data_IF_572123902959
#
_entry.id   IF_572123902959
#
_cell.length_a   1.000
_cell.length_b   1.000
_cell.length_c   1.000
_cell.angle_alpha   90.00
_cell.angle_beta   90.00
_cell.angle_gamma   90.00
#
_symmetry.space_group_name_H-M   'P 1'
#
loop_
_entity.id
_entity.type
_entity.pdbx_description
1 polymer ?
#
# COMPACT_ATOMS: atom_id res chain seq x y z
N UNK A 1 -19.67 40.03 26.43
CA UNK A 1 -18.98 40.17 25.62
C UNK A 1 -18.89 40.43 23.84
N UNK A 2 -19.41 41.48 23.46
CA UNK A 2 -19.49 41.77 22.24
C UNK A 2 -18.41 42.20 21.69
N UNK A 3 -18.40 41.21 20.86
CA UNK A 3 -16.64 41.40 19.52
C UNK A 3 -16.93 42.71 18.71
N UNK A 4 -16.54 43.43 18.68
CA UNK A 4 -16.79 44.69 17.68
C UNK A 4 -16.71 43.93 16.31
N UNK A 5 -17.15 44.81 15.30
CA UNK A 5 -17.14 44.20 14.02
C UNK A 5 -15.60 44.11 13.48
N UNK A 6 -14.68 45.52 13.99
CA UNK A 6 -13.06 45.29 13.38
C UNK A 6 -12.70 43.73 13.90
N UNK A 7 -12.82 43.46 14.54
CA UNK A 7 -12.58 42.35 15.46
C UNK A 7 -13.24 40.98 14.57
N UNK A 8 -13.74 40.76 14.05
CA UNK A 8 -15.05 39.67 13.29
C UNK A 8 -13.82 40.11 12.08
N UNK A 9 -13.69 41.16 11.37
CA UNK A 9 -12.62 41.17 9.82
C UNK A 9 -11.88 40.67 10.11
N UNK A 10 -10.76 40.84 11.67
CA UNK A 10 -9.59 40.13 11.43
C UNK A 10 -9.67 38.85 11.47
N UNK A 11 -10.43 37.85 12.10
CA UNK A 11 -10.58 36.81 12.22
C UNK A 11 -10.85 36.18 10.85
N UNK A 12 -11.78 36.37 10.49
CA UNK A 12 -11.75 36.28 8.64
C UNK A 12 -10.79 35.91 7.83
N UNK A 13 -9.93 37.21 7.90
CA UNK A 13 -8.59 37.56 7.30
C UNK A 13 -7.68 36.40 7.75
N UNK A 14 -7.36 35.58 8.75
CA UNK A 14 -6.57 34.84 9.24
C UNK A 14 -6.76 33.53 8.93
N UNK A 15 -8.15 33.27 8.95
CA UNK A 15 -9.11 31.51 8.50
C UNK A 15 -8.87 32.07 6.92
N UNK A 16 -8.47 32.42 6.31
CA UNK A 16 -8.72 32.85 4.39
C UNK A 16 -6.96 32.24 4.48
N UNK A 17 -5.80 32.27 5.10
CA UNK A 17 -4.37 32.42 4.86
C UNK A 17 -4.22 30.51 5.03
N UNK A 18 -5.07 30.09 5.91
CA UNK A 18 -4.60 28.89 6.13
C UNK A 18 -5.36 27.91 4.70
N UNK A 19 -6.82 28.10 4.16
CA UNK A 19 -7.05 27.16 3.46
C UNK A 19 -6.13 27.20 1.70
N UNK A 20 -5.07 27.92 1.40
CA UNK A 20 -4.45 28.12 0.11
C UNK A 20 -3.89 26.38 0.07
N UNK A 21 -3.65 26.29 1.28
CA UNK A 21 -2.73 24.57 0.65
C UNK A 21 -3.40 23.36 0.51
N UNK A 22 -4.43 23.10 0.81
CA UNK A 22 -5.31 22.46 0.40
C UNK A 22 -6.05 21.78 -0.92
N UNK A 23 -5.57 22.60 -2.07
CA UNK A 23 -6.33 22.52 -3.56
C UNK A 23 -5.33 21.57 -4.66
N UNK A 24 -4.26 21.14 -4.00
CA UNK A 24 -2.80 20.72 -4.79
C UNK A 24 -3.03 19.05 -5.42
N UNK A 25 -3.66 18.33 -4.31
CA UNK A 25 -2.98 16.71 -4.60
C UNK A 25 -4.56 16.14 -5.04
N UNK A 26 -4.59 16.72 -6.41
CA UNK A 26 -5.31 15.95 -7.40
C UNK A 26 -3.78 14.91 -8.16
N UNK A 27 -4.10 13.97 -7.22
CA UNK A 27 -3.30 12.62 -8.10
C UNK A 27 -4.42 12.23 -8.46
N UNK A 28 -4.42 12.68 -10.07
CA UNK A 28 -5.13 11.56 -11.03
C UNK A 28 -5.01 9.84 -10.67
N UNK A 29 -5.70 9.41 -9.81
CA UNK A 29 -5.35 8.07 -9.91
C UNK A 29 -4.80 7.04 -10.91
N UNK A 30 -3.92 6.56 -11.33
CA UNK A 30 -3.67 6.02 -12.74
C UNK A 30 -4.14 4.65 -12.72
N UNK A 31 -4.66 3.76 -13.97
CA UNK A 31 -5.04 2.69 -14.12
C UNK A 31 -4.39 1.98 -13.48
N UNK A 32 -4.45 0.75 -12.10
CA UNK A 32 -3.53 -0.21 -11.83
C UNK A 32 -3.04 -1.21 -13.24
N UNK A 33 -4.14 -1.73 -13.47
CA UNK A 33 -3.89 -2.16 -14.75
C UNK A 33 -2.87 -2.19 -15.88
N UNK A 34 -2.48 -0.65 -16.20
CA UNK A 34 -1.73 -0.37 -17.21
C UNK A 34 -0.08 0.26 -16.62
N UNK A 35 -0.13 0.07 -15.03
CA UNK A 35 1.48 0.28 -14.52
C UNK A 35 2.06 -0.94 -15.14
N UNK A 36 3.46 -0.56 -15.00
CA UNK A 36 4.49 -1.44 -15.03
C UNK A 36 5.42 -1.23 -13.81
N UNK A 37 6.06 -2.81 -13.29
CA UNK A 37 6.92 -2.24 -12.25
C UNK A 37 8.45 -1.57 -13.61
N UNK A 38 8.67 -0.42 -12.79
CA UNK A 38 9.96 0.08 -13.20
C UNK A 38 11.51 -0.37 -12.94
N UNK A 39 11.29 -1.86 -12.25
CA UNK A 39 12.44 -2.26 -12.02
C UNK A 39 12.39 -3.78 -13.18
N UNK A 40 12.73 -3.62 -14.11
CA UNK A 40 13.20 -4.48 -15.10
C UNK A 40 13.67 -6.05 -14.19
N UNK A 41 13.53 -7.28 -14.45
CA UNK A 41 13.25 -8.40 -14.17
C UNK A 41 14.56 -8.92 -14.79
N UNK A 42 16.37 -8.24 -13.75
CA UNK A 42 17.28 -8.73 -14.36
C UNK A 42 17.88 -10.14 -12.88
N UNK A 43 18.99 -10.74 -13.64
CA UNK A 43 19.59 -11.55 -12.65
C UNK A 43 19.68 -10.70 -11.21
N UNK A 44 19.97 -9.53 -10.97
CA UNK A 44 20.02 -8.58 -9.74
C UNK A 44 18.88 -8.23 -9.10
N UNK A 45 17.91 -8.15 -9.97
CA UNK A 45 16.66 -7.47 -9.05
C UNK A 45 16.04 -8.36 -8.43
N UNK A 46 16.29 -9.80 -9.09
CA UNK A 46 15.54 -10.82 -8.99
C UNK A 46 16.32 -11.44 -7.51
N UNK A 47 17.47 -11.36 -8.03
CA UNK A 47 18.37 -11.77 -6.00
C UNK A 47 18.13 -11.10 -5.03
N UNK A 48 17.62 -9.74 -5.35
CA UNK A 48 17.32 -8.69 -4.42
C UNK A 48 16.02 -8.97 -4.09
N UNK A 49 15.06 -9.21 -4.66
CA UNK A 49 13.45 -9.64 -4.54
C UNK A 49 13.83 -10.44 -3.87
N UNK A 50 14.36 -11.53 -4.23
CA UNK A 50 14.25 -13.36 -2.98
C UNK A 50 14.74 -12.39 -1.85
N UNK A 51 16.07 -11.71 -1.77
CA UNK A 51 16.77 -11.57 -0.39
C UNK A 51 15.45 -10.80 0.32
N UNK A 52 14.70 -9.58 -0.06
CA UNK A 52 13.43 -9.42 0.29
C UNK A 52 12.47 -10.14 0.93
N UNK A 53 12.07 -11.17 -0.06
CA UNK A 53 11.04 -12.02 -0.01
C UNK A 53 11.43 -13.03 1.42
N UNK A 54 12.61 -13.18 1.48
CA UNK A 54 13.25 -14.48 2.62
C UNK A 54 12.64 -13.92 3.88
N UNK A 55 13.15 -12.36 3.93
CA UNK A 55 13.21 -11.58 5.27
C UNK A 55 11.61 -11.17 5.61
N UNK A 56 10.74 -10.95 4.49
CA UNK A 56 9.73 -10.03 4.61
C UNK A 56 8.23 -10.98 4.39
N UNK A 57 8.21 -11.85 3.64
CA UNK A 57 7.44 -12.19 3.29
C UNK A 57 7.19 -14.28 3.54
N UNK A 58 8.21 -14.72 3.53
CA UNK A 58 8.72 -16.38 3.63
C UNK A 58 7.83 -16.83 4.56
N UNK A 59 7.97 -15.64 5.97
CA UNK A 59 7.44 -16.16 7.37
C UNK A 59 5.81 -16.72 7.04
N UNK A 60 5.13 -15.71 6.44
CA UNK A 60 3.62 -16.01 6.14
C UNK A 60 3.55 -17.02 5.28
N UNK A 61 4.14 -16.76 3.78
CA UNK A 61 3.98 -17.39 2.46
C UNK A 61 5.12 -18.29 2.26
N UNK A 62 5.62 -19.09 2.65
CA UNK A 62 6.87 -19.97 3.07
C UNK A 62 7.36 -19.48 2.17
N UNK A 63 9.04 -20.55 2.08
CA UNK A 63 9.67 -20.65 1.11
C UNK A 63 9.48 -20.76 -0.40
N UNK A 64 8.78 -21.67 -0.76
CA UNK A 64 8.16 -21.38 -1.94
C UNK A 64 6.80 -20.73 -2.45
N UNK A 65 6.13 -19.51 -1.85
CA UNK A 65 5.23 -19.13 -2.05
C UNK A 65 3.67 -19.82 -1.90
N UNK A 66 3.61 -20.82 -1.26
CA UNK A 66 2.45 -21.65 -1.18
C UNK A 66 1.69 -21.66 0.06
N UNK A 67 1.67 -20.14 0.64
CA UNK A 67 0.71 -20.01 1.64
C UNK A 67 0.96 -20.86 2.86
N UNK A 68 2.28 -21.40 3.18
CA UNK A 68 3.16 -22.63 4.47
C UNK A 68 3.80 -22.11 5.30
N UNK A 69 4.09 -21.17 5.73
CA UNK A 69 5.27 -20.44 6.35
C UNK A 69 4.82 -20.24 8.20
N UNK A 70 5.35 -20.06 8.75
CA UNK A 70 5.33 -20.46 10.10
C UNK A 70 4.03 -19.87 10.99
N UNK A 71 3.93 -18.58 10.26
CA UNK A 71 3.12 -17.76 10.24
C UNK A 71 1.66 -18.15 10.21
N UNK A 72 1.42 -18.77 8.72
CA UNK A 72 0.26 -19.42 8.45
C UNK A 72 -0.16 -20.65 8.90
N UNK A 73 0.84 -21.30 9.78
CA UNK A 73 0.47 -22.54 10.30
C UNK A 73 -0.34 -22.01 11.36
N UNK A 74 0.38 -21.02 12.33
CA UNK A 74 -0.45 -20.46 13.61
C UNK A 74 -1.54 -20.41 13.70
N UNK A 75 -2.11 -19.16 12.13
CA UNK A 75 -2.94 -18.58 11.73
C UNK A 75 -4.26 -20.29 11.61
N UNK A 76 -3.90 -20.82 10.54
CA UNK A 76 -4.57 -21.87 10.71
C UNK A 76 -4.74 -22.95 11.90
N UNK A 77 -3.77 -22.92 13.08
CA UNK A 77 -3.88 -23.37 14.02
C UNK A 77 -5.06 -22.74 14.93
N UNK A 78 -5.15 -21.10 14.64
CA UNK A 78 -6.40 -20.52 15.59
C UNK A 78 -7.66 -20.72 14.72
N UNK A 79 -8.05 -21.56 13.70
CA UNK A 79 -8.64 -21.04 13.38
C UNK A 79 -9.01 -20.44 11.81
N UNK A 80 -7.87 -19.45 11.83
CA UNK A 80 -8.00 -18.32 10.98
C UNK A 80 -7.69 -18.82 9.26
N UNK A 81 -7.61 -18.02 8.45
CA UNK A 81 -7.07 -18.50 7.02
C UNK A 81 -5.80 -18.84 6.75
N UNK A 82 -5.19 -19.15 5.90
CA UNK A 82 -3.79 -19.44 6.37
C UNK A 82 -3.33 -18.17 5.09
N UNK A 83 -2.21 -17.83 4.97
CA UNK A 83 -1.76 -16.59 4.03
C UNK A 83 -1.68 -16.90 2.72
N UNK A 84 -2.31 -16.35 1.99
CA UNK A 84 -2.76 -16.81 0.35
C UNK A 84 -1.37 -17.53 -0.26
N UNK A 85 -1.64 -18.35 -0.96
CA UNK A 85 -0.42 -19.12 -2.21
C UNK A 85 -0.18 -18.06 -3.37
N UNK A 86 0.59 -17.36 -3.53
CA UNK A 86 1.78 -16.53 -4.15
C UNK A 86 1.63 -17.44 -5.30
N UNK A 87 1.62 -18.21 -5.99
CA UNK A 87 1.83 -19.27 -6.89
C UNK A 87 0.95 -19.90 -7.68
N UNK A 88 -0.31 -19.89 -7.30
CA UNK A 88 -2.04 -20.53 -7.39
C UNK A 88 -2.07 -19.40 -8.96
N UNK A 89 -3.15 -19.82 -9.51
CA UNK A 89 -3.84 -18.30 -10.61
C UNK A 89 -5.08 -17.79 -10.22
N UNK A 90 -4.97 -17.78 -8.61
CA UNK A 90 -6.23 -16.86 -8.52
C UNK A 90 -5.39 -15.77 -7.66
N UNK A 91 -6.18 -14.43 -8.37
CA UNK A 91 -5.63 -13.33 -7.88
C UNK A 91 -6.36 -12.68 -7.57
N UNK A 92 -7.01 -12.52 -6.11
CA UNK A 92 -7.93 -11.54 -5.49
C UNK A 92 -8.53 -10.28 -6.29
N UNK A 93 -7.29 -9.30 -6.06
CA UNK A 93 -7.01 -7.93 -6.34
C UNK A 93 -6.46 -8.18 -7.69
N UNK A 94 -6.29 -8.82 -8.67
CA UNK A 94 -5.46 -8.59 -9.80
C UNK A 94 -4.11 -9.00 -10.09
N UNK A 95 -3.53 -9.34 -10.68
CA UNK A 95 -2.25 -10.27 -10.90
C UNK A 95 -1.25 -9.38 -12.46
N UNK A 96 -1.79 -8.22 -12.90
CA UNK A 96 -0.81 -7.13 -13.63
C UNK A 96 0.38 -6.28 -12.28
N UNK A 97 1.69 -5.81 -13.08
CA UNK A 97 2.40 -5.30 -11.71
C UNK A 97 1.81 -3.84 -10.74
N UNK A 98 0.56 -3.32 -11.66
CA UNK A 98 -0.16 -2.19 -10.31
C UNK A 98 -1.10 -2.74 -9.43
N UNK A 99 -1.60 -4.00 -9.65
CA UNK A 99 -2.76 -4.64 -8.95
C UNK A 99 -2.71 -4.98 -7.85
N UNK A 100 -0.75 -5.78 -7.69
CA UNK A 100 -0.22 -6.16 -6.43
C UNK A 100 0.38 -5.21 -5.71
#
# INVERSE_FOLDING_TARGET
MRWGFSEILLFFAMTGLLAACSLGHSSASANPKTIKNPVAATPESLATGKRLYDRLCADCHGATGRGDGEKSKKLAAAGEPRAPDLTDEKWDHGSTDGEI
#
